data_IF_764702279938
#
_entry.id   IF_764702279938
#
_cell.length_a   1.000
_cell.length_b   1.000
_cell.length_c   1.000
_cell.angle_alpha   90.00
_cell.angle_beta   90.00
_cell.angle_gamma   90.00
#
_symmetry.space_group_name_H-M   'P 1'
#
loop_
_entity.id
_entity.type
_entity.pdbx_description
1 polymer ?
#
# COMPACT_ATOMS: atom_id res chain seq x y z
N UNK A 1 29.85 -20.70 -4.21
CA UNK A 1 29.55 -19.40 -5.57
C UNK A 1 28.39 -19.41 -5.85
N UNK A 2 27.76 -18.98 -5.98
CA UNK A 2 26.23 -18.55 -6.04
C UNK A 2 26.08 -17.41 -7.25
N UNK A 3 26.07 -18.20 -8.30
CA UNK A 3 26.31 -17.59 -9.67
C UNK A 3 24.39 -18.23 -10.06
N UNK A 4 23.81 -17.59 -10.66
CA UNK A 4 22.71 -17.76 -10.99
C UNK A 4 22.22 -19.09 -11.56
N UNK A 5 21.52 -20.51 -11.00
CA UNK A 5 21.13 -21.01 -11.39
C UNK A 5 19.61 -20.40 -12.25
N UNK A 6 19.16 -21.31 -13.72
CA UNK A 6 18.64 -20.39 -14.52
C UNK A 6 16.98 -20.68 -13.98
N UNK A 7 16.60 -19.54 -12.77
CA UNK A 7 15.41 -19.77 -11.91
C UNK A 7 14.56 -19.21 -13.06
N UNK A 8 13.55 -19.52 -13.14
CA UNK A 8 12.28 -18.95 -13.85
C UNK A 8 12.05 -17.98 -13.56
N UNK A 9 12.02 -17.65 -12.17
CA UNK A 9 11.81 -15.97 -11.40
C UNK A 9 12.27 -14.86 -12.19
N UNK A 10 13.64 -15.00 -12.16
CA UNK A 10 14.47 -14.14 -12.53
C UNK A 10 14.83 -14.24 -14.23
N UNK A 11 14.19 -14.92 -14.99
CA UNK A 11 13.91 -15.06 -16.08
C UNK A 11 12.80 -14.31 -16.84
N UNK A 12 12.89 -12.91 -16.89
CA UNK A 12 12.07 -12.06 -17.10
C UNK A 12 12.10 -11.35 -18.50
N UNK A 13 10.91 -11.67 -19.36
CA UNK A 13 10.96 -11.17 -21.08
C UNK A 13 10.10 -9.97 -21.10
N UNK A 14 11.27 -8.79 -20.87
CA UNK A 14 10.27 -7.16 -21.07
C UNK A 14 9.73 -7.27 -21.62
N UNK A 15 10.29 -7.84 -23.04
CA UNK A 15 9.91 -7.12 -24.35
C UNK A 15 8.19 -7.82 -24.36
N UNK A 16 8.26 -9.02 -24.29
CA UNK A 16 6.94 -9.78 -24.08
C UNK A 16 5.52 -9.24 -23.47
N UNK A 17 6.02 -7.98 -22.11
CA UNK A 17 5.30 -8.04 -20.74
C UNK A 17 5.26 -6.21 -21.12
N UNK A 18 5.73 -5.65 -22.37
CA UNK A 18 5.87 -4.20 -22.08
C UNK A 18 4.62 -3.81 -22.10
N UNK A 19 3.48 -3.91 -22.26
CA UNK A 19 1.79 -3.48 -21.56
C UNK A 19 2.21 -3.23 -20.26
N UNK A 20 2.69 -4.29 -19.40
CA UNK A 20 2.48 -3.82 -17.74
C UNK A 20 3.89 -2.57 -17.79
N UNK A 21 4.52 -1.87 -18.37
CA UNK A 21 5.54 -0.92 -18.52
C UNK A 21 4.56 0.05 -18.86
N UNK A 22 4.20 0.34 -19.93
CA UNK A 22 2.92 1.07 -20.02
C UNK A 22 1.91 1.62 -19.11
N UNK A 23 1.42 0.28 -18.38
CA UNK A 23 0.48 0.90 -17.83
C UNK A 23 0.60 1.34 -16.37
N UNK A 24 2.08 0.82 -15.46
CA UNK A 24 2.77 1.23 -14.77
C UNK A 24 3.14 2.44 -14.87
N UNK A 25 3.29 3.29 -15.88
CA UNK A 25 3.63 4.88 -16.21
C UNK A 25 2.38 5.31 -16.49
N UNK A 26 1.05 4.93 -16.90
CA UNK A 26 0.03 5.86 -16.60
C UNK A 26 -0.29 5.45 -15.48
N UNK A 27 -0.04 4.61 -14.86
CA UNK A 27 -0.54 5.12 -13.30
C UNK A 27 0.41 5.98 -12.66
N UNK A 28 1.56 6.60 -13.16
CA UNK A 28 2.36 7.16 -12.53
C UNK A 28 1.64 8.90 -12.65
N UNK A 29 1.48 8.56 -14.29
CA UNK A 29 0.95 9.98 -15.03
C UNK A 29 -0.79 10.31 -13.91
N UNK A 30 -1.35 9.05 -14.27
CA UNK A 30 -2.38 9.00 -13.47
C UNK A 30 -2.21 10.26 -12.30
N UNK A 31 -1.54 9.70 -11.07
CA UNK A 31 -1.28 9.94 -10.14
C UNK A 31 -1.02 11.25 -10.13
N UNK A 32 -0.14 11.89 -11.03
CA UNK A 32 0.40 13.43 -10.78
C UNK A 32 -0.40 14.03 -11.27
N UNK A 33 -1.30 13.72 -12.04
CA UNK A 33 -2.94 14.60 -12.62
C UNK A 33 -3.87 14.93 -11.58
N UNK A 34 -3.93 13.30 -11.13
CA UNK A 34 -4.54 13.50 -10.23
C UNK A 34 -4.15 14.78 -9.19
N UNK A 35 -2.82 14.11 -8.75
CA UNK A 35 -2.25 15.43 -7.55
C UNK A 35 -2.68 16.73 -7.89
N UNK A 36 -2.54 16.97 -9.06
CA UNK A 36 -2.41 18.72 -9.43
C UNK A 36 -3.97 19.00 -10.31
N UNK A 37 -4.73 18.70 -10.76
CA UNK A 37 -5.37 19.27 -11.23
C UNK A 37 -7.08 18.52 -10.27
N UNK A 38 -7.28 17.35 -9.75
CA UNK A 38 -8.14 16.91 -8.50
C UNK A 38 -7.84 17.16 -7.57
N UNK A 39 -6.91 17.89 -7.08
CA UNK A 39 -6.72 18.15 -6.01
C UNK A 39 -7.38 18.91 -4.97
N UNK A 40 -8.07 18.21 -3.83
CA UNK A 40 -9.12 19.10 -3.11
C UNK A 40 -8.08 20.02 -2.09
N UNK A 41 -8.18 21.63 -2.07
CA UNK A 41 -7.58 21.95 -0.76
C UNK A 41 -8.56 22.41 0.72
N UNK A 42 -9.52 21.53 0.22
CA UNK A 42 -10.01 21.09 1.65
C UNK A 42 -9.52 19.85 2.68
N UNK A 43 -9.17 20.38 3.89
CA UNK A 43 -8.51 19.52 5.24
C UNK A 43 -9.35 17.99 5.01
N UNK A 44 -8.76 17.06 4.98
CA UNK A 44 -9.52 15.93 5.13
C UNK A 44 -10.55 15.51 6.32
N UNK A 45 -11.81 15.51 5.90
CA UNK A 45 -12.97 15.53 6.83
C UNK A 45 -12.93 14.18 7.74
N UNK A 46 -12.20 14.34 9.18
CA UNK A 46 -11.64 13.81 10.01
C UNK A 46 -13.13 13.09 11.11
N UNK A 47 -13.44 12.02 11.93
CA UNK A 47 -14.23 12.08 12.10
C UNK A 47 -13.70 12.27 14.06
N UNK A 48 -14.43 13.42 14.49
CA UNK A 48 -13.67 14.35 16.13
C UNK A 48 -13.07 13.68 16.68
N UNK A 49 -13.69 11.82 17.27
CA UNK A 49 -12.99 10.96 18.01
C UNK A 49 -11.98 10.58 17.43
N UNK A 50 -11.82 10.06 16.21
CA UNK A 50 -10.51 9.92 15.34
C UNK A 50 -9.31 11.02 15.69
N UNK A 51 -9.95 12.10 15.26
CA UNK A 51 -8.66 13.04 15.37
C UNK A 51 -8.26 13.37 16.91
N UNK A 52 -9.39 13.25 17.78
CA UNK A 52 -9.07 12.90 18.98
C UNK A 52 -7.71 11.92 19.64
N UNK A 53 -8.14 10.90 19.30
CA UNK A 53 -7.41 9.53 19.12
C UNK A 53 -5.76 9.78 18.53
N UNK A 54 -5.72 9.88 17.28
CA UNK A 54 -4.80 10.57 16.22
C UNK A 54 -3.71 11.35 17.04
N UNK A 55 -4.04 12.71 17.90
CA UNK A 55 -3.83 14.19 18.47
C UNK A 55 -3.00 12.85 20.09
N UNK A 56 -3.35 12.06 19.99
CA UNK A 56 -2.37 11.17 21.19
C UNK A 56 -1.24 10.46 20.70
N UNK A 57 -1.66 10.37 19.35
CA UNK A 57 -0.11 9.92 18.68
C UNK A 57 0.92 10.39 17.64
N UNK A 58 0.54 12.27 18.41
CA UNK A 58 1.02 13.17 17.50
C UNK A 58 0.97 13.33 16.22
N UNK A 59 -0.33 12.83 15.61
CA UNK A 59 -0.73 13.19 14.41
C UNK A 59 -1.72 14.22 14.21
N UNK A 60 -1.35 15.63 14.13
CA UNK A 60 -2.16 16.85 14.09
C UNK A 60 -2.02 17.57 13.15
N UNK A 61 -1.64 17.39 11.89
CA UNK A 61 -2.01 17.86 10.53
C UNK A 61 -2.29 17.05 10.19
N UNK A 62 -4.10 17.59 9.11
CA UNK A 62 -4.95 16.90 8.07
C UNK A 62 -4.67 17.54 7.27
N UNK A 63 -4.01 18.13 6.38
CA UNK A 63 -3.91 19.50 5.30
C UNK A 63 -3.66 18.45 4.27
N UNK A 64 -2.96 16.62 3.95
CA UNK A 64 -3.07 15.96 3.19
C UNK A 64 -3.66 14.94 3.63
N UNK A 65 -3.61 13.70 2.81
CA UNK A 65 -4.62 12.65 2.57
C UNK A 65 -3.43 11.56 3.30
N UNK A 66 -2.32 11.60 3.66
CA UNK A 66 -1.25 10.97 4.33
C UNK A 66 -0.49 12.15 5.60
N UNK A 67 -0.40 11.59 6.40
CA UNK A 67 0.24 12.30 7.75
C UNK A 67 1.86 12.21 7.62
N UNK A 68 2.10 13.75 7.49
CA UNK A 68 3.65 14.05 6.67
C UNK A 68 4.55 13.58 8.00
N UNK A 69 3.67 13.46 9.54
CA UNK A 69 4.46 13.34 10.45
C UNK A 69 4.97 11.80 10.79
N UNK A 70 4.28 10.81 9.80
CA UNK A 70 4.13 9.61 9.61
C UNK A 70 5.76 9.15 8.41
N UNK A 71 5.05 9.69 7.49
CA UNK A 71 5.33 9.22 6.05
C UNK A 71 6.67 10.48 5.54
N UNK A 72 8.00 10.35 5.96
CA UNK A 72 8.64 11.60 5.50
C UNK A 72 10.31 10.94 5.95
N UNK A 73 11.28 11.17 4.89
CA UNK A 73 12.56 10.89 4.94
C UNK A 73 12.95 10.89 6.37
N UNK A 74 12.66 12.03 7.55
CA UNK A 74 13.54 11.93 9.25
C UNK A 74 13.00 10.97 9.55
N UNK A 75 11.48 10.14 9.69
CA UNK A 75 11.00 9.16 10.11
C UNK A 75 11.70 8.05 9.89
N UNK A 76 12.15 7.29 8.24
CA UNK A 76 12.59 6.48 8.09
C UNK A 76 13.19 5.37 8.83
N UNK A 77 13.97 6.97 9.61
CA UNK A 77 15.04 6.11 11.13
C UNK A 77 15.08 6.27 12.39
N UNK A 78 13.27 6.23 11.82
CA UNK A 78 12.34 6.41 13.80
C UNK A 78 12.44 4.79 13.24
N UNK A 79 12.61 4.11 14.59
CA UNK A 79 11.27 2.56 14.80
C UNK A 79 9.78 2.85 14.62
N UNK A 80 9.34 3.42 14.49
CA UNK A 80 7.63 3.53 13.86
C UNK A 80 7.85 3.83 12.53
N UNK A 81 8.71 4.52 11.56
CA UNK A 81 9.05 4.86 10.43
C UNK A 81 9.60 3.82 9.30
N UNK A 82 10.50 3.18 10.75
CA UNK A 82 10.95 2.44 9.90
C UNK A 82 10.35 0.98 9.59
N UNK A 83 9.05 0.26 10.63
CA UNK A 83 8.12 -0.55 10.82
C UNK A 83 7.39 -0.06 9.80
N UNK A 84 6.36 1.20 9.46
CA UNK A 84 5.72 1.55 8.50
C UNK A 84 6.04 1.29 7.11
N UNK A 85 7.02 1.83 7.01
CA UNK A 85 7.22 1.95 5.32
C UNK A 85 7.75 0.84 5.01
N UNK A 86 9.35 1.07 5.58
CA UNK A 86 9.92 -0.25 5.51
C UNK A 86 9.34 -1.61 5.26
N UNK A 87 9.60 -2.40 6.37
CA UNK A 87 8.87 -3.27 6.61
C UNK A 87 7.13 -3.92 5.67
N UNK A 88 6.79 -2.23 6.40
CA UNK A 88 5.12 -2.32 5.76
C UNK A 88 5.33 -2.83 4.26
N UNK A 89 5.88 -1.96 3.61
CA UNK A 89 6.79 -1.95 1.84
C UNK A 89 6.63 -3.21 1.73
N UNK A 90 7.80 -3.95 2.37
CA UNK A 90 8.33 -5.10 2.27
C UNK A 90 7.32 -6.37 2.27
N UNK A 91 6.34 -6.21 2.98
CA UNK A 91 5.36 -6.97 3.21
C UNK A 91 4.49 -7.16 2.29
N UNK A 92 3.70 -5.88 2.01
CA UNK A 92 2.86 -5.75 0.50
C UNK A 92 3.27 -6.45 -0.78
N UNK A 93 4.57 -6.10 -0.90
CA UNK A 93 5.18 -6.73 -2.21
C UNK A 93 5.71 -7.96 -2.09
N UNK A 94 5.73 -8.76 -0.81
CA UNK A 94 5.62 -9.94 -0.94
C UNK A 94 4.68 -10.74 -1.18
N UNK A 95 3.71 -9.85 0.04
CA UNK A 95 2.39 -10.91 -0.21
C UNK A 95 1.72 -10.55 -1.60
N UNK A 96 1.64 -9.94 -1.91
CA UNK A 96 1.43 -9.81 -3.55
C UNK A 96 2.19 -10.69 -4.73
N UNK A 97 2.71 -10.68 -4.57
CA UNK A 97 3.83 -12.01 -5.45
C UNK A 97 3.42 -13.37 -4.71
N UNK A 98 2.96 -13.49 -3.20
CA UNK A 98 2.97 -14.83 -3.13
C UNK A 98 1.43 -15.00 -3.37
N UNK A 99 0.76 -14.27 -3.35
CA UNK A 99 -0.77 -14.15 -3.29
C UNK A 99 -1.08 -14.16 -5.12
N UNK A 100 -0.14 -13.99 -5.74
CA UNK A 100 -0.20 -14.07 -7.18
C UNK A 100 -1.01 -13.07 -7.60
N UNK A 101 -1.24 -11.87 -7.05
CA UNK A 101 -1.77 -10.67 -7.87
C UNK A 101 -1.76 -10.09 -6.56
N UNK A 102 -2.12 -8.40 -6.79
CA UNK A 102 -2.88 -7.57 -5.98
C UNK A 102 -4.06 -7.60 -5.59
N UNK A 103 -4.66 -6.61 -4.92
CA UNK A 103 -6.29 -6.34 -4.54
C UNK A 103 -6.71 -5.99 -5.77
N UNK A 104 -6.34 -4.89 -6.46
CA UNK A 104 -6.86 -4.47 -7.91
C UNK A 104 -7.23 -5.97 -9.00
N UNK A 105 -5.98 -6.94 -8.78
CA UNK A 105 -6.23 -8.00 -9.57
C UNK A 105 -7.43 -8.82 -9.41
N UNK A 106 -7.30 -9.32 -8.53
CA UNK A 106 -8.19 -10.28 -7.18
C UNK A 106 -9.51 -9.40 -6.98
N UNK A 107 -10.07 -8.42 -6.61
CA UNK A 107 -11.10 -7.47 -6.15
C UNK A 107 -11.94 -7.33 -7.16
N UNK A 108 -10.80 -6.59 -8.71
CA UNK A 108 -11.69 -5.96 -9.47
C UNK A 108 -11.68 -7.36 -10.78
N UNK A 109 -10.83 -7.61 -11.32
CA UNK A 109 -10.45 -8.28 -12.41
C UNK A 109 -11.22 -9.87 -11.90
N UNK A 110 -10.97 -10.11 -10.63
CA UNK A 110 -11.24 -11.54 -9.86
C UNK A 110 -12.25 -12.03 -9.94
N UNK A 111 -13.32 -11.12 -8.92
CA UNK A 111 -14.68 -11.08 -8.56
C UNK A 111 -15.42 -10.71 -9.95
N UNK A 112 -14.99 -10.14 -10.72
CA UNK A 112 -16.04 -9.76 -12.54
C UNK A 112 -16.30 -11.49 -12.94
N UNK A 113 -15.10 -12.14 -12.96
CA UNK A 113 -14.49 -13.20 -13.20
C UNK A 113 -15.05 -14.42 -12.81
N UNK A 114 -15.98 -14.10 -11.81
CA UNK A 114 -16.58 -15.17 -10.75
C UNK A 114 -15.74 -16.07 -10.35
N UNK A 115 -14.24 -15.79 -10.35
CA UNK A 115 -13.31 -16.44 -9.41
C UNK A 115 -13.21 -16.81 -7.81
N UNK A 116 -13.66 -18.17 -7.63
CA UNK A 116 -14.05 -18.01 -6.00
C UNK A 116 -12.36 -18.36 -5.58
N UNK A 117 -11.17 -18.09 -5.90
CA UNK A 117 -9.93 -18.08 -5.41
C UNK A 117 -9.72 -16.78 -4.73
N UNK A 118 -10.04 -15.83 -6.35
CA UNK A 118 -10.09 -14.47 -6.09
C UNK A 118 -11.25 -13.73 -5.18
N UNK A 119 -12.10 -14.59 -4.74
CA UNK A 119 -13.21 -13.99 -3.63
C UNK A 119 -12.31 -14.69 -2.56
N UNK A 120 -12.11 -15.84 -1.88
CA UNK A 120 -11.06 -15.89 -1.02
C UNK A 120 -9.93 -14.93 -0.50
N UNK A 121 -9.02 -14.82 -1.38
CA UNK A 121 -7.89 -14.02 -1.05
C UNK A 121 -8.71 -12.51 -0.95
N UNK A 122 -9.64 -11.67 -1.52
CA UNK A 122 -9.97 -10.56 -0.57
C UNK A 122 -10.63 -10.68 0.26
N UNK A 123 -11.31 -11.75 0.78
CA UNK A 123 -11.64 -11.71 2.29
C UNK A 123 -10.02 -11.65 3.52
N UNK A 124 -9.44 -12.27 2.72
CA UNK A 124 -8.46 -12.46 3.61
C UNK A 124 -7.19 -11.05 3.69
N UNK A 125 -8.00 -10.24 2.49
CA UNK A 125 -6.98 -8.77 2.83
C UNK A 125 -7.43 -8.04 3.46
N UNK A 126 -8.85 -8.20 3.31
CA UNK A 126 -9.89 -7.30 4.10
C UNK A 126 -9.64 -7.54 5.76
N UNK A 127 -9.76 -8.83 5.90
CA UNK A 127 -9.50 -8.70 7.34
C UNK A 127 -8.05 -8.84 8.21
N UNK A 128 -7.02 -8.99 6.49
CA UNK A 128 -5.46 -8.29 6.90
C UNK A 128 -5.65 -6.85 7.40
N UNK A 129 -6.29 -6.46 6.80
CA UNK A 129 -6.42 -4.65 6.79
C UNK A 129 -7.16 -4.41 7.82
N UNK A 130 -8.51 -5.08 8.44
CA UNK A 130 -9.00 -4.98 9.71
C UNK A 130 -8.07 -5.08 10.87
N UNK A 131 -7.49 -6.23 11.19
CA UNK A 131 -6.20 -6.21 11.44
C UNK A 131 -5.32 -5.46 11.86
N UNK A 132 -4.78 -4.88 10.99
CA UNK A 132 -3.71 -4.19 10.94
C UNK A 132 -4.34 -2.85 11.38
N UNK A 133 -5.50 -2.01 11.02
CA UNK A 133 -5.87 -1.04 11.37
C UNK A 133 -6.07 -0.80 12.73
N UNK A 134 -7.04 -1.45 13.15
CA UNK A 134 -7.75 -1.74 15.16
C UNK A 134 -6.49 -2.49 15.89
N UNK A 135 -5.76 -3.24 15.61
CA UNK A 135 -4.69 -4.15 16.34
C UNK A 135 -3.27 -3.26 16.08
N UNK A 136 -2.75 -3.71 15.02
CA UNK A 136 -0.84 -3.38 14.83
C UNK A 136 -1.17 -2.07 15.00
N UNK A 137 -1.74 -1.08 13.93
CA UNK A 137 -1.78 0.27 13.95
C UNK A 137 -1.34 0.74 15.49
N UNK A 138 -2.24 0.98 15.89
CA UNK A 138 -2.53 1.66 17.54
C UNK A 138 -0.93 0.78 18.14
N UNK A 139 -0.40 -0.53 18.18
CA UNK A 139 0.38 -0.65 18.58
C UNK A 139 1.93 0.07 17.96
N UNK A 140 1.72 0.08 16.64
CA UNK A 140 2.88 0.75 16.05
C UNK A 140 2.89 2.21 16.28
N UNK A 141 1.97 2.92 16.30
CA UNK A 141 1.92 4.30 16.50
C UNK A 141 2.16 4.51 18.01
N UNK A 142 1.47 3.74 19.07
CA UNK A 142 2.96 3.75 20.28
C UNK A 142 3.65 4.07 20.72
N UNK A 143 4.81 3.32 19.89
CA UNK A 143 5.93 3.11 20.24
C UNK A 143 6.76 4.36 20.03
#
# INVERSE_FOLDING_TARGET
MCVPANIPFFNYNWKKEVWNLFFVFGIFLGGIIAATLLANPEPVAVHPELAKELATYGITNYDSLIPTQIMNWGQLFTLKGFLLIVVGGFMVGFGTRYAGGCTSGHAIMGISNLQLPSLIATICFMLGGFVMSNWLLPIILSL
#
